data_IF_174449764843
#
_entry.id   IF_174449764843
#
_cell.length_a   1.000
_cell.length_b   1.000
_cell.length_c   1.000
_cell.angle_alpha   90.00
_cell.angle_beta   90.00
_cell.angle_gamma   90.00
#
_symmetry.space_group_name_H-M   'P 1'
#
loop_
_entity.id
_entity.type
_entity.pdbx_description
1 polymer ?
#
# COMPACT_ATOMS: atom_id res chain seq x y z
N UNK A 1 55.88 14.52 44.99
CA UNK A 1 54.24 15.14 45.43
C UNK A 1 53.50 15.26 43.82
N UNK A 2 52.30 14.78 43.98
CA UNK A 2 50.68 15.17 42.71
C UNK A 2 51.07 15.04 41.10
N UNK A 3 50.50 14.10 40.89
CA UNK A 3 50.13 13.66 39.66
C UNK A 3 48.94 14.78 39.30
N UNK A 4 49.09 15.18 38.35
CA UNK A 4 48.37 15.76 36.62
C UNK A 4 47.91 15.00 36.05
N UNK A 5 47.11 14.07 35.48
CA UNK A 5 46.75 13.35 34.27
C UNK A 5 45.56 13.83 34.53
N UNK A 6 44.69 14.68 33.62
CA UNK A 6 43.04 14.94 33.15
C UNK A 6 43.02 15.11 31.99
N UNK A 7 42.01 14.13 31.27
CA UNK A 7 41.29 14.09 30.08
C UNK A 7 41.67 13.82 28.93
N UNK A 8 41.57 12.96 28.43
CA UNK A 8 41.03 12.63 27.29
C UNK A 8 40.39 11.29 27.60
N UNK A 9 38.95 11.18 28.13
CA UNK A 9 37.90 10.47 27.75
C UNK A 9 36.07 11.29 27.25
N UNK A 10 36.28 10.44 26.24
CA UNK A 10 34.37 10.57 25.65
C UNK A 10 34.61 10.02 23.98
N UNK A 11 35.47 8.76 23.93
CA UNK A 11 34.89 9.12 22.24
C UNK A 11 33.25 8.18 22.20
N UNK A 12 32.21 9.29 22.50
CA UNK A 12 30.80 8.72 22.24
C UNK A 12 30.80 7.87 21.26
N UNK A 13 30.91 6.33 21.10
CA UNK A 13 30.52 5.04 20.26
C UNK A 13 28.97 5.88 20.04
N UNK A 14 28.52 6.42 19.39
CA UNK A 14 27.63 6.06 18.32
C UNK A 14 27.18 4.70 17.85
N UNK A 15 26.62 4.05 19.00
CA UNK A 15 25.68 2.71 18.62
C UNK A 15 24.83 3.36 17.27
N UNK A 16 25.42 2.81 16.13
CA UNK A 16 24.71 2.71 15.34
C UNK A 16 23.59 1.93 15.01
N UNK A 17 22.49 2.87 15.79
CA UNK A 17 21.38 1.71 15.46
C UNK A 17 20.64 1.54 14.23
N UNK A 18 20.79 0.05 13.52
CA UNK A 18 20.03 -0.12 12.24
C UNK A 18 18.68 0.08 12.48
N UNK A 19 18.26 1.67 12.56
CA UNK A 19 16.91 1.57 11.45
C UNK A 19 16.88 1.20 11.04
N UNK A 20 16.89 -0.34 10.93
CA UNK A 20 15.78 -0.73 9.37
C UNK A 20 14.51 0.11 9.02
N UNK A 21 14.67 1.77 8.54
CA UNK A 21 12.88 1.96 8.40
C UNK A 21 13.64 1.22 6.89
N UNK A 22 12.41 0.64 6.91
CA UNK A 22 12.01 0.31 5.07
C UNK A 22 11.62 2.06 4.80
N UNK A 23 12.17 2.96 3.68
CA UNK A 23 12.16 3.96 3.29
C UNK A 23 11.01 3.93 2.71
N UNK A 24 10.26 4.50 2.86
CA UNK A 24 8.60 4.14 2.29
C UNK A 24 8.80 5.58 0.86
N UNK A 25 10.05 5.31 0.40
CA UNK A 25 10.45 6.27 -0.50
C UNK A 25 9.35 5.00 -2.15
N UNK A 26 8.51 6.49 -2.56
CA UNK A 26 8.22 5.34 -3.69
C UNK A 26 8.87 5.23 -4.82
N UNK A 27 10.14 5.84 -4.73
CA UNK A 27 10.63 5.25 -5.99
C UNK A 27 11.93 3.86 -5.10
N UNK A 28 11.16 3.49 -5.07
CA UNK A 28 11.86 1.98 -4.40
C UNK A 28 11.77 1.22 -5.47
N UNK A 29 12.81 0.18 -5.77
CA UNK A 29 12.64 -0.94 -6.42
C UNK A 29 11.39 -2.20 -6.49
N UNK A 30 10.83 -2.38 -4.83
CA UNK A 30 9.79 -2.92 -4.45
C UNK A 30 8.75 -1.84 -5.18
N UNK A 31 8.57 -0.67 -4.69
CA UNK A 31 6.85 -0.08 -5.19
C UNK A 31 7.23 0.20 -6.73
N UNK A 32 8.24 0.28 -7.03
CA UNK A 32 8.30 0.42 -8.68
C UNK A 32 7.52 -1.29 -9.61
N UNK A 33 7.84 -2.30 -8.27
CA UNK A 33 7.66 -3.78 -8.90
C UNK A 33 5.89 -3.51 -8.45
N UNK A 34 5.04 -3.12 -7.36
CA UNK A 34 4.24 -2.98 -6.85
C UNK A 34 3.15 -2.72 -8.25
N UNK A 35 3.83 -1.33 -8.28
CA UNK A 35 3.18 -0.06 -9.59
C UNK A 35 2.77 -1.08 -10.99
N UNK A 36 4.19 -2.00 -11.17
CA UNK A 36 4.10 -2.41 -12.81
C UNK A 36 2.70 -3.75 -12.14
N UNK A 37 2.99 -4.18 -11.42
CA UNK A 37 1.62 -5.33 -11.36
C UNK A 37 -0.18 -4.52 -11.03
N UNK A 38 0.16 -3.22 -10.22
CA UNK A 38 -1.12 -2.65 -10.26
C UNK A 38 -1.71 -2.00 -11.86
N UNK A 39 -0.47 -1.23 -12.38
CA UNK A 39 -0.80 -1.02 -13.86
C UNK A 39 -1.22 -1.83 -15.09
N UNK A 40 -0.67 -3.17 -14.78
CA UNK A 40 -1.41 -4.55 -15.99
C UNK A 40 -2.71 -4.81 -15.16
N UNK A 41 -3.10 -4.92 -14.22
CA UNK A 41 -4.33 -5.11 -13.65
C UNK A 41 -5.19 -3.88 -13.33
N UNK A 42 -4.72 -2.86 -13.63
CA UNK A 42 -5.97 -1.53 -14.08
C UNK A 42 -6.03 -1.74 -15.73
N UNK A 43 -5.07 -1.99 -16.36
CA UNK A 43 -5.40 -1.99 -18.16
C UNK A 43 -6.15 -3.23 -18.17
N UNK A 44 -5.94 -4.23 -17.78
CA UNK A 44 -7.22 -5.25 -18.01
C UNK A 44 -9.10 -5.19 -17.57
N UNK A 45 -8.71 -4.52 -16.33
CA UNK A 45 -9.85 -3.81 -16.23
C UNK A 45 -10.48 -2.47 -16.55
N UNK A 46 -9.78 -1.62 -17.07
CA UNK A 46 -9.67 -0.45 -18.05
C UNK A 46 -10.92 -0.32 -18.60
N UNK A 47 -11.31 -1.67 -19.43
CA UNK A 47 -12.59 -1.51 -20.36
C UNK A 47 -14.09 -2.36 -19.63
N UNK A 48 -13.55 -2.84 -18.63
CA UNK A 48 -14.75 -3.72 -18.17
C UNK A 48 -16.11 -2.90 -17.66
N UNK A 49 -17.34 -3.11 -18.00
CA UNK A 49 -18.29 -2.56 -17.17
C UNK A 49 -18.27 -2.30 -15.75
N UNK A 50 -18.15 -1.42 -14.91
CA UNK A 50 -18.40 -1.64 -14.00
C UNK A 50 -19.69 -1.99 -13.10
N UNK A 51 -19.77 -3.73 -13.16
CA UNK A 51 -20.72 -4.56 -12.92
C UNK A 51 -20.53 -5.06 -11.41
N UNK A 52 -19.60 -5.39 -10.90
CA UNK A 52 -18.64 -5.90 -10.21
C UNK A 52 -18.11 -5.35 -9.09
N UNK A 53 -19.22 -5.19 -7.59
CA UNK A 53 -18.23 -4.15 -6.34
C UNK A 53 -16.81 -4.09 -6.59
N UNK A 54 -16.17 -5.41 -6.67
CA UNK A 54 -14.76 -5.20 -6.31
C UNK A 54 -14.08 -6.33 -7.13
N UNK A 55 -13.14 -6.41 -7.21
CA UNK A 55 -12.12 -7.27 -8.41
C UNK A 55 -11.30 -7.79 -7.07
N UNK A 56 -10.70 -8.95 -6.30
CA UNK A 56 -9.71 -9.45 -6.22
C UNK A 56 -8.94 -10.03 -7.36
N UNK A 57 -7.47 -10.06 -7.17
CA UNK A 57 -6.16 -10.18 -7.61
C UNK A 57 -5.34 -11.32 -7.00
N UNK A 58 -5.48 -12.55 -7.08
CA UNK A 58 -4.58 -13.06 -6.04
C UNK A 58 -3.29 -13.71 -6.75
N UNK A 59 -2.21 -13.25 -6.31
CA UNK A 59 -0.86 -13.35 -6.96
C UNK A 59 -0.70 -12.99 -8.20
N UNK A 60 -0.99 -11.76 -8.35
CA UNK A 60 -1.29 -11.42 -10.27
C UNK A 60 0.06 -11.27 -10.76
N UNK A 61 0.40 -11.55 -12.37
CA UNK A 61 1.13 -12.34 -12.72
C UNK A 61 2.31 -12.94 -12.25
N UNK A 62 1.45 -13.97 -11.97
CA UNK A 62 2.93 -14.89 -11.06
C UNK A 62 3.32 -14.59 -9.80
N UNK A 63 3.29 -13.48 -9.57
CA UNK A 63 3.92 -12.43 -8.37
C UNK A 63 3.37 -12.94 -7.10
N UNK A 64 3.98 -12.44 -5.81
CA UNK A 64 3.66 -12.37 -4.28
C UNK A 64 2.16 -11.38 -4.22
N UNK A 65 2.18 -10.72 -5.29
CA UNK A 65 1.31 -9.07 -5.01
C UNK A 65 -0.03 -9.73 -5.03
N UNK A 66 -0.90 -9.17 -4.10
CA UNK A 66 -2.43 -9.49 -4.19
C UNK A 66 -2.60 -8.02 -4.56
N UNK A 67 -3.66 -7.72 -5.14
CA UNK A 67 -4.68 -6.39 -5.65
C UNK A 67 -6.30 -6.75 -5.48
N UNK A 68 -6.55 -5.35 -5.12
CA UNK A 68 -8.48 -5.26 -4.98
C UNK A 68 -8.63 -4.24 -6.00
N UNK A 69 -9.92 -4.06 -6.50
CA UNK A 69 -9.93 -3.13 -7.33
C UNK A 69 -11.37 -2.72 -6.98
N UNK A 70 -12.10 -1.52 -7.50
CA UNK A 70 -12.85 -1.11 -7.31
C UNK A 70 -13.41 -0.29 -7.99
N UNK A 71 -15.10 -0.06 -8.45
CA UNK A 71 -15.39 1.12 -9.96
C UNK A 71 -15.15 2.29 -9.61
N UNK A 72 -15.01 2.95 -10.88
CA UNK A 72 -14.69 4.76 -10.55
C UNK A 72 -16.15 5.10 -10.31
N UNK A 73 -16.12 5.54 -9.17
CA UNK A 73 -17.39 6.33 -8.95
C UNK A 73 -18.36 7.61 -9.86
N UNK A 74 -19.36 7.44 -10.91
CA UNK A 74 -20.08 8.34 -11.76
C UNK A 74 -19.39 7.47 -12.79
N UNK A 75 -19.00 6.56 -13.25
CA UNK A 75 -18.38 6.24 -14.33
C UNK A 75 -18.58 4.97 -14.98
N UNK A 76 -18.98 4.60 -16.36
CA UNK A 76 -19.80 3.65 -16.65
C UNK A 76 -18.34 2.12 -16.73
N UNK A 77 -17.59 2.65 -16.69
CA UNK A 77 -16.06 1.44 -16.79
C UNK A 77 -15.25 2.55 -16.14
N UNK A 78 -14.32 1.29 -15.70
CA UNK A 78 -12.68 1.60 -15.28
C UNK A 78 -13.06 1.16 -13.62
N UNK A 79 -11.67 1.13 -12.80
CA UNK A 79 -11.60 0.85 -11.59
C UNK A 79 -10.20 1.30 -11.28
N UNK A 80 -10.13 1.70 -9.69
CA UNK A 80 -9.09 2.32 -9.37
C UNK A 80 -8.80 0.90 -8.36
N UNK A 81 -7.15 0.45 -9.06
CA UNK A 81 -6.43 -1.20 -8.54
C UNK A 81 -5.51 -0.38 -7.10
N UNK A 82 -5.94 -1.41 -6.18
CA UNK A 82 -4.65 -1.00 -4.52
C UNK A 82 -3.87 -2.33 -4.39
N UNK A 83 -2.56 -1.64 -4.00
CA UNK A 83 -2.08 -2.66 -3.81
C UNK A 83 -2.60 -3.79 -2.20
N UNK A 84 -3.36 -5.07 -2.06
CA UNK A 84 -4.04 -5.14 -1.26
C UNK A 84 -3.28 -5.25 0.20
N UNK A 85 -2.16 -5.63 0.42
CA UNK A 85 -1.46 -5.93 1.84
C UNK A 85 -0.57 -5.25 2.04
N UNK A 86 -0.43 -3.68 2.17
CA UNK A 86 0.74 -2.87 2.57
C UNK A 86 1.12 -3.57 3.95
N UNK A 87 1.94 -3.14 3.95
CA UNK A 87 3.08 -3.37 5.82
C UNK A 87 2.75 -2.13 6.25
N UNK A 88 2.64 -2.13 7.89
CA UNK A 88 2.30 -1.06 8.80
C UNK A 88 3.45 -0.06 8.57
N UNK A 89 2.85 0.98 8.48
CA UNK A 89 3.44 2.44 8.37
C UNK A 89 3.97 2.43 6.71
N UNK A 90 3.44 1.07 5.83
CA UNK A 90 4.05 1.42 4.63
C UNK A 90 2.86 2.06 3.64
N UNK A 91 3.16 2.64 2.75
CA UNK A 91 2.26 3.32 1.63
C UNK A 91 1.42 2.63 0.90
N UNK A 92 0.17 2.87 0.95
CA UNK A 92 -0.86 2.79 0.08
C UNK A 92 -0.70 2.90 -1.61
N UNK A 93 -0.70 2.02 -2.70
CA UNK A 93 -0.15 2.26 -3.68
C UNK A 93 -1.56 1.93 -4.45
N UNK A 94 -1.59 2.70 -5.51
CA UNK A 94 -3.04 2.35 -6.08
C UNK A 94 -2.74 3.00 -7.86
N UNK A 95 -3.33 2.82 -8.39
CA UNK A 95 -3.37 2.89 -10.23
C UNK A 95 -4.36 3.05 -10.59
N UNK A 96 -5.16 4.01 -11.10
CA UNK A 96 -4.58 5.40 -11.11
C UNK A 96 -4.24 5.67 -10.01
N UNK A 97 -3.33 6.72 -9.80
CA UNK A 97 -2.85 7.44 -8.44
C UNK A 97 -3.48 8.13 -7.99
N UNK A 98 -4.33 8.99 -8.44
CA UNK A 98 -4.99 10.50 -8.70
C UNK A 98 -6.48 10.49 -8.22
N UNK A 99 -7.13 9.01 -8.12
CA UNK A 99 -8.55 9.09 -8.12
C UNK A 99 -8.93 8.78 -6.52
N UNK A 100 -9.34 9.64 -6.27
CA UNK A 100 -9.98 9.54 -4.64
C UNK A 100 -11.44 9.22 -4.53
N UNK A 101 -12.06 9.14 -6.14
CA UNK A 101 -13.69 8.95 -6.29
C UNK A 101 -13.76 7.38 -6.56
N UNK A 102 -13.63 6.50 -5.21
CA UNK A 102 -14.32 5.40 -5.63
C UNK A 102 -15.54 4.73 -5.43
N UNK A 103 -16.58 3.78 -5.80
CA UNK A 103 -17.23 3.03 -5.59
C UNK A 103 -17.18 1.97 -4.59
N UNK A 104 -17.30 2.89 -3.52
CA UNK A 104 -16.87 1.37 -1.94
C UNK A 104 -18.49 1.72 -1.06
N UNK A 105 -19.09 0.53 -1.14
CA UNK A 105 -20.01 0.82 0.05
C UNK A 105 -19.09 0.20 1.19
N UNK A 106 -19.94 0.71 2.47
CA UNK A 106 -19.74 0.19 4.03
C UNK A 106 -19.46 -1.29 3.90
N UNK A 107 -21.09 -2.07 3.70
CA UNK A 107 -21.34 -3.22 3.37
C UNK A 107 -20.05 -3.89 2.44
N UNK A 108 -19.37 -3.54 1.22
CA UNK A 108 -18.78 -3.74 0.54
C UNK A 108 -17.35 -4.26 1.26
N UNK A 109 -17.13 -3.33 2.17
CA UNK A 109 -15.66 -2.84 2.77
C UNK A 109 -15.46 -4.24 3.56
N UNK A 110 -16.97 -4.47 4.78
CA UNK A 110 -16.80 -5.30 5.85
C UNK A 110 -16.65 -6.81 5.45
N UNK A 111 -17.62 -6.90 3.70
CA UNK A 111 -17.06 -8.31 2.98
C UNK A 111 -16.00 -8.95 2.71
N UNK A 112 -14.93 -7.50 2.63
CA UNK A 112 -13.76 -7.87 1.65
C UNK A 112 -12.83 -8.29 3.37
N UNK A 113 -12.92 -7.46 4.39
CA UNK A 113 -12.16 -7.57 5.55
C UNK A 113 -12.47 -8.96 6.09
N UNK A 114 -13.92 -9.69 6.12
CA UNK A 114 -14.09 -10.49 6.78
C UNK A 114 -13.73 -11.69 6.39
N UNK A 115 -13.34 -11.89 5.27
CA UNK A 115 -12.81 -12.22 3.71
C UNK A 115 -11.13 -12.59 3.88
N UNK A 116 -10.64 -11.59 4.49
CA UNK A 116 -9.31 -11.48 5.08
C UNK A 116 -8.49 -10.95 3.57
N UNK A 117 -8.89 -9.99 2.85
CA UNK A 117 -8.73 -9.95 1.48
C UNK A 117 -7.60 -9.30 1.23
N UNK A 118 -8.04 -7.57 2.36
CA UNK A 118 -7.03 -6.66 2.86
C UNK A 118 -6.00 -6.34 4.07
N UNK A 119 -5.25 -6.37 4.27
CA UNK A 119 -4.53 -5.80 5.42
C UNK A 119 -5.24 -5.01 6.05
N UNK A 120 -4.60 -4.56 7.58
CA UNK A 120 -4.92 -3.62 8.19
C UNK A 120 -5.39 -2.05 7.72
N UNK A 121 -3.82 -2.19 7.14
CA UNK A 121 -3.34 -0.09 6.76
C UNK A 121 -4.60 -0.09 5.46
N UNK A 122 -4.72 -1.12 4.76
CA UNK A 122 -5.50 -0.52 3.39
C UNK A 122 -6.65 -0.61 4.00
N UNK A 123 -7.41 -1.77 4.70
CA UNK A 123 -8.74 -1.37 5.55
C UNK A 123 -9.24 -0.11 5.82
N UNK A 124 -8.25 0.82 7.03
CA UNK A 124 -8.38 2.11 7.64
C UNK A 124 -8.58 2.73 6.47
N UNK A 125 -7.43 2.70 5.44
CA UNK A 125 -7.58 3.94 4.39
C UNK A 125 -8.88 3.79 3.70
N UNK A 126 -9.03 2.65 3.82
CA UNK A 126 -10.52 2.50 2.50
C UNK A 126 -11.77 2.95 3.78
N UNK A 127 -11.93 2.68 5.11
CA UNK A 127 -12.80 3.03 5.72
C UNK A 127 -13.30 4.79 5.54
N UNK A 128 -12.14 5.61 5.55
CA UNK A 128 -12.19 6.87 5.11
C UNK A 128 -13.02 7.30 4.15
N UNK A 129 -13.56 6.42 3.05
CA UNK A 129 -13.84 6.36 1.50
C UNK A 129 -15.21 5.85 1.50
N UNK A 130 -15.56 4.69 2.43
CA UNK A 130 -16.74 4.08 2.45
C UNK A 130 -17.78 5.09 2.62
N UNK A 131 -18.77 4.85 1.84
CA UNK A 131 -20.15 5.12 2.14
C UNK A 131 -21.42 4.56 2.55
#
# INVERSE_FOLDING_TARGET
MIYTSWKALSVLMFAIIPFSGCSNDPESPENKRIYSVLQHQEFELRQQNNRANYFFGKRVMDTEINTIAFPLAGEAKGYVVFYATPAEGGLILSVPQQYDNISLTKQTLEAIVDKGLISKPLEIHLALRAH
#
